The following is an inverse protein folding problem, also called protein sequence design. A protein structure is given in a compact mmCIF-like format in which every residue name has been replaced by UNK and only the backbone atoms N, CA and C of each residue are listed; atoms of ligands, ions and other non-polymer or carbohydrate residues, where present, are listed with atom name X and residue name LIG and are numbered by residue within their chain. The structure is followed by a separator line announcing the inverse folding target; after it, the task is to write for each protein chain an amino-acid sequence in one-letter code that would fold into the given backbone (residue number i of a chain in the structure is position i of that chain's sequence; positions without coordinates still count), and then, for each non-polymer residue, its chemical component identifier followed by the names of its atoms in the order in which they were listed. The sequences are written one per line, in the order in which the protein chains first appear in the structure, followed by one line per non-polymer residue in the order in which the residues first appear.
data_IF_355006516831
#
_entry.id   IF_355006516831
#
_cell.length_a   1.000
_cell.length_b   1.000
_cell.length_c   1.000
_cell.angle_alpha   90.00
_cell.angle_beta   90.00
_cell.angle_gamma   90.00
#
_symmetry.space_group_name_H-M   'P 1'
#
loop_
_entity.id
_entity.type
_entity.pdbx_description
1 polymer ?
#
# COMPACT_ATOMS: atom_id res chain seq x y z
N UNK A 1 24.75 -22.08 -20.17
CA UNK A 1 24.26 -22.82 -21.07
C UNK A 1 22.88 -22.96 -20.67
N UNK A 2 22.15 -22.56 -19.67
CA UNK A 2 20.62 -21.98 -19.30
C UNK A 2 20.37 -21.01 -20.34
N UNK A 3 20.90 -19.64 -20.27
CA UNK A 3 20.22 -19.26 -21.37
C UNK A 3 20.16 -19.28 -22.51
N UNK A 4 20.79 -20.28 -23.14
CA UNK A 4 20.98 -21.25 -24.32
C UNK A 4 19.44 -21.78 -24.26
N UNK A 5 19.81 -23.04 -23.79
CA UNK A 5 18.85 -23.72 -23.61
C UNK A 5 17.40 -23.08 -23.37
N UNK A 6 17.10 -21.54 -23.01
CA UNK A 6 15.94 -20.68 -22.98
C UNK A 6 15.51 -20.20 -24.39
N UNK A 7 16.40 -20.57 -25.34
CA UNK A 7 16.33 -20.13 -26.61
C UNK A 7 17.00 -18.59 -27.02
N UNK A 8 17.98 -18.02 -25.76
CA UNK A 8 18.81 -16.89 -26.26
C UNK A 8 20.28 -17.33 -27.30
N UNK A 9 20.88 -16.29 -28.62
CA UNK A 9 21.22 -16.87 -29.50
C UNK A 9 22.37 -16.48 -28.64
N UNK A 10 24.11 -17.17 -28.84
CA UNK A 10 25.59 -16.66 -28.37
C UNK A 10 25.54 -15.49 -28.49
N UNK A 11 25.53 -14.95 -29.65
CA UNK A 11 25.91 -13.68 -30.35
C UNK A 11 25.21 -12.58 -29.46
N UNK A 12 23.95 -12.42 -28.88
CA UNK A 12 23.07 -11.64 -27.95
C UNK A 12 23.88 -11.99 -26.57
N UNK A 13 24.21 -13.23 -25.80
CA UNK A 13 24.48 -13.03 -24.64
C UNK A 13 25.76 -12.90 -24.47
N UNK A 14 27.05 -12.72 -25.82
CA UNK A 14 27.81 -12.10 -25.69
C UNK A 14 27.77 -10.44 -25.54
N UNK A 15 26.73 -10.08 -26.19
CA UNK A 15 26.97 -8.43 -25.07
C UNK A 15 26.31 -8.40 -24.37
N UNK A 16 25.64 -9.28 -23.63
CA UNK A 16 25.61 -9.13 -22.50
C UNK A 16 26.41 -9.50 -21.36
N UNK A 17 27.58 -8.76 -21.02
CA UNK A 17 28.56 -8.99 -20.13
C UNK A 17 28.21 -9.04 -18.58
N UNK A 18 27.29 -8.44 -18.30
CA UNK A 18 27.05 -8.27 -16.89
C UNK A 18 25.74 -8.89 -17.10
N UNK A 19 25.18 -9.77 -16.02
CA UNK A 19 24.33 -10.52 -15.36
C UNK A 19 23.90 -10.10 -13.99
N UNK A 20 22.89 -9.99 -13.04
CA UNK A 20 22.94 -9.89 -12.71
C UNK A 20 21.23 -10.44 -11.80
N UNK A 21 20.93 -10.96 -10.48
CA UNK A 21 19.89 -11.89 -10.16
C UNK A 21 18.79 -10.83 -9.16
N UNK A 22 17.96 -10.82 -9.02
CA UNK A 22 16.79 -10.31 -7.99
C UNK A 22 17.05 -11.08 -6.90
N UNK A 23 16.71 -11.41 -5.55
CA UNK A 23 15.89 -11.81 -4.79
C UNK A 23 14.63 -11.90 -4.72
N UNK A 24 14.05 -13.23 -4.19
CA UNK A 24 12.51 -13.00 -3.88
C UNK A 24 12.56 -12.01 -2.71
N UNK A 25 10.78 -11.34 -2.97
CA UNK A 25 10.56 -10.50 -1.31
C UNK A 25 9.98 -11.64 -0.46
N UNK A 26 10.93 -11.00 0.43
CA UNK A 26 9.68 -11.89 1.83
C UNK A 26 9.11 -10.60 2.35
N UNK A 27 8.09 -11.18 3.00
CA UNK A 27 7.38 -10.23 4.09
C UNK A 27 7.56 -8.87 4.70
N UNK A 28 8.94 -9.44 5.28
CA UNK A 28 9.70 -8.02 5.56
C UNK A 28 9.87 -7.36 4.67
N UNK A 29 10.50 -7.47 3.03
CA UNK A 29 10.62 -6.62 2.01
C UNK A 29 9.18 -6.04 1.94
N UNK A 30 8.13 -6.56 1.72
CA UNK A 30 6.99 -6.36 1.49
C UNK A 30 6.27 -5.30 2.43
N UNK A 31 6.41 -5.41 3.96
CA UNK A 31 6.29 -4.39 5.02
C UNK A 31 7.22 -3.02 4.78
N UNK A 32 8.45 -3.29 4.30
CA UNK A 32 9.59 -2.40 3.72
C UNK A 32 9.04 -1.41 2.84
N UNK A 33 8.43 -2.14 1.88
CA UNK A 33 8.22 -0.94 0.38
C UNK A 33 6.92 -0.37 0.94
N UNK A 34 6.39 -0.90 1.67
CA UNK A 34 5.19 -0.22 2.12
C UNK A 34 5.50 1.17 3.03
N UNK A 35 6.47 1.04 3.46
CA UNK A 35 6.84 2.16 4.48
C UNK A 35 7.80 2.63 4.75
N UNK A 36 8.66 2.40 3.69
CA UNK A 36 10.32 3.32 3.86
C UNK A 36 10.30 3.99 2.62
N UNK A 37 10.29 3.76 1.49
CA UNK A 37 10.48 4.09 -0.01
C UNK A 37 9.60 5.92 0.09
N UNK A 38 10.63 6.54 -0.59
CA UNK A 38 10.03 8.11 -0.43
C UNK A 38 8.51 8.25 -1.09
N UNK A 39 8.29 7.00 -1.95
CA UNK A 39 7.33 7.42 -2.97
C UNK A 39 6.25 5.52 -2.43
N UNK A 40 6.01 5.19 -0.87
CA UNK A 40 5.72 4.00 -1.07
C UNK A 40 4.22 4.97 -0.56
N UNK A 41 3.35 3.77 -1.34
CA UNK A 41 1.69 3.44 -1.94
C UNK A 41 0.91 4.43 -1.19
N UNK A 42 1.01 3.83 0.32
CA UNK A 42 0.48 4.62 1.45
C UNK A 42 0.91 6.18 1.34
N UNK A 43 2.10 6.67 1.54
CA UNK A 43 2.70 7.72 1.32
C UNK A 43 2.12 8.81 0.57
N UNK A 44 1.64 8.03 -0.82
CA UNK A 44 0.99 8.89 -1.98
C UNK A 44 -0.49 8.83 -1.15
N UNK A 45 -1.22 7.80 -0.63
CA UNK A 45 -2.63 7.97 -0.05
C UNK A 45 -2.65 9.01 0.80
N UNK A 46 -1.52 9.32 1.39
CA UNK A 46 -2.06 9.81 2.67
C UNK A 46 -1.73 11.31 2.72
N UNK A 47 -0.99 11.58 1.53
CA UNK A 47 -0.79 13.24 0.83
C UNK A 47 -2.12 13.30 -0.13
N UNK A 48 -2.83 12.42 -0.66
CA UNK A 48 -3.61 12.66 -1.60
C UNK A 48 -5.16 13.17 -0.84
N UNK A 49 -5.42 11.94 0.27
CA UNK A 49 -6.23 12.34 1.92
C UNK A 49 -6.24 13.93 2.54
N UNK A 50 -4.69 14.06 2.89
CA UNK A 50 -4.32 15.27 3.31
C UNK A 50 -4.13 16.34 2.45
N UNK A 51 -4.67 16.31 1.31
CA UNK A 51 -4.99 17.48 0.29
C UNK A 51 -6.66 17.78 0.51
N UNK A 52 -7.42 17.25 1.71
CA UNK A 52 -8.57 17.56 2.46
C UNK A 52 -8.39 17.33 3.30
N UNK A 53 -7.81 17.97 4.39
CA UNK A 53 -7.05 18.17 5.41
C UNK A 53 -7.54 16.51 6.63
N UNK A 54 -7.31 15.39 5.83
CA UNK A 54 -7.68 14.31 5.97
C UNK A 54 -6.17 13.46 6.24
N UNK A 55 -6.33 12.97 8.06
CA UNK A 55 -5.01 12.18 8.02
C UNK A 55 -5.47 10.52 7.30
N UNK A 56 -4.31 9.79 6.74
CA UNK A 56 -4.60 8.49 6.88
C UNK A 56 -3.68 7.75 7.55
N UNK A 57 -4.14 6.83 9.13
CA UNK A 57 -3.54 6.04 9.32
C UNK A 57 -3.30 4.58 9.27
N UNK A 58 -2.27 3.81 8.72
CA UNK A 58 -2.33 2.22 8.93
C UNK A 58 -1.73 1.77 9.68
N UNK A 59 -2.47 0.90 10.78
CA UNK A 59 -2.36 0.39 12.13
C UNK A 59 -1.13 -0.66 11.57
N UNK A 60 -0.16 -1.10 12.38
CA UNK A 60 1.11 -1.90 12.33
C UNK A 60 -0.04 -3.47 12.04
N UNK A 61 -1.00 -3.84 12.89
CA UNK A 61 -1.88 -5.02 12.32
C UNK A 61 -2.13 -5.08 10.62
N UNK A 62 -2.83 -3.50 10.41
CA UNK A 62 -3.26 -3.80 9.13
C UNK A 62 -1.81 -3.63 8.19
N UNK A 63 -1.38 -3.56 8.39
CA UNK A 63 0.25 -3.09 7.37
C UNK A 63 0.85 -4.75 7.74
N UNK A 64 0.83 -5.71 8.55
CA UNK A 64 0.90 -6.99 9.00
C UNK A 64 0.09 -8.17 7.76
N UNK A 65 -1.38 -7.53 7.90
CA UNK A 65 -2.45 -8.36 7.07
C UNK A 65 -2.34 -7.70 5.63
N UNK A 66 -1.55 -6.61 5.25
CA UNK A 66 -1.00 -6.59 3.58
C UNK A 66 -0.33 -7.14 3.62
N UNK A 67 1.24 -6.96 4.12
CA UNK A 67 2.33 -7.99 3.59
C UNK A 67 1.71 -9.52 3.30
N UNK A 68 1.01 -10.41 4.41
CA UNK A 68 0.37 -11.29 3.99
C UNK A 68 -0.25 -11.29 3.34
N UNK A 69 -1.43 -10.71 3.03
CA UNK A 69 -2.44 -11.06 1.65
C UNK A 69 -1.60 -10.77 0.29
N UNK A 70 -0.52 -10.15 0.25
CA UNK A 70 0.19 -9.62 -0.73
C UNK A 70 0.57 -11.39 -1.04
N UNK A 71 1.60 -11.63 -0.04
CA UNK A 71 2.54 -12.86 -0.32
C UNK A 71 1.86 -14.44 -0.47
N UNK A 72 0.54 -14.23 -0.24
CA UNK A 72 -0.60 -15.18 -0.46
C UNK A 72 -1.12 -15.34 -1.86
N UNK A 73 -1.04 -14.01 -2.49
CA UNK A 73 -1.63 -13.66 -4.31
C UNK A 73 -0.64 -14.14 -5.08
N UNK A 74 0.84 -14.16 -4.71
CA UNK A 74 2.06 -14.49 -4.91
C UNK A 74 2.51 -14.12 -6.38
N UNK A 75 2.07 -12.62 -6.51
CA UNK A 75 2.73 -11.61 -7.35
C UNK A 75 3.82 -10.04 -6.73
N UNK A 76 3.96 -10.51 -5.62
CA UNK A 76 5.24 -9.71 -4.42
C UNK A 76 4.68 -7.97 -4.40
N UNK A 77 5.08 -7.24 -4.53
CA UNK A 77 4.97 -5.66 -4.21
C UNK A 77 3.88 -5.24 -5.28
N UNK A 78 3.02 -5.96 -6.45
CA UNK A 78 2.01 -5.47 -7.07
C UNK A 78 0.75 -6.13 -6.58
N UNK A 79 1.07 -7.02 -5.74
CA UNK A 79 -0.39 -7.32 -5.05
C UNK A 79 -0.94 -6.02 -3.63
N UNK A 80 0.38 -5.84 -3.21
CA UNK A 80 0.10 -4.89 -2.41
C UNK A 80 -0.31 -3.61 -2.73
N UNK A 81 0.05 -2.69 -3.95
CA UNK A 81 -0.85 -1.69 -4.50
C UNK A 81 -2.14 -2.41 -4.82
N UNK A 82 -2.36 -3.29 -5.94
CA UNK A 82 -4.09 -3.77 -6.33
C UNK A 82 -4.84 -3.56 -4.47
N UNK A 83 -4.39 -4.26 -3.96
CA UNK A 83 -5.44 -4.52 -2.56
C UNK A 83 -4.95 -3.20 -1.73
N UNK A 84 -4.28 -2.55 -1.67
CA UNK A 84 -4.50 -1.48 -1.09
C UNK A 84 -5.42 0.06 -2.54
N UNK A 85 -5.20 -0.22 -3.22
CA UNK A 85 -5.92 0.54 -4.15
C UNK A 85 -7.30 0.21 -3.85
N UNK A 86 -7.96 -0.93 -3.90
CA UNK A 86 -8.92 -1.58 -3.42
C UNK A 86 -9.67 -1.52 -2.25
N UNK A 87 -9.34 -1.13 -1.28
CA UNK A 87 -9.30 -0.68 -0.02
C UNK A 87 -9.72 0.90 -0.12
N UNK A 88 -8.65 1.55 -0.75
CA UNK A 88 -8.98 3.45 -1.10
C UNK A 88 -9.90 3.35 -1.66
N UNK A 89 -10.20 3.01 -2.59
CA UNK A 89 -11.53 3.03 -3.46
C UNK A 89 -12.91 3.47 -3.27
N UNK A 90 -13.04 2.95 -2.07
CA UNK A 90 -14.60 2.74 -0.91
C UNK A 90 -14.03 4.36 0.13
N UNK A 91 -12.82 4.46 0.34
CA UNK A 91 -12.45 5.48 1.17
C UNK A 91 -12.13 7.16 -0.02
N UNK A 92 -12.11 7.34 -1.04
CA UNK A 92 -11.84 8.04 -2.10
C UNK A 92 -13.43 8.38 -2.25
N UNK A 93 -14.26 7.17 -2.59
CA UNK A 93 -15.34 7.84 -3.42
C UNK A 93 -16.30 8.69 -1.30
N UNK A 94 -16.41 8.14 -0.87
CA UNK A 94 -16.59 8.66 0.80
C UNK A 94 -16.01 10.03 1.31
N UNK A 95 -15.09 10.33 1.10
CA UNK A 95 -14.11 11.18 1.82
C UNK A 95 -14.47 12.29 1.45
N UNK A 96 -14.02 12.01 0.39
CA UNK A 96 -13.99 13.85 -0.36
C UNK A 96 -15.36 14.76 -0.45
N UNK A 97 -15.87 16.21 -0.05
CA UNK A 97 -16.65 16.51 0.45
C UNK A 97 -17.19 16.39 1.62
N UNK A 98 -16.57 15.65 2.44
CA UNK A 98 -17.24 15.24 4.36
C UNK A 98 -16.36 15.97 5.04
N UNK A 99 -16.65 17.61 5.11
CA UNK A 99 -15.67 18.16 6.00
C UNK A 99 -15.75 18.03 7.74
N UNK A 100 -16.56 16.88 8.12
CA UNK A 100 -16.55 16.49 9.37
C UNK A 100 -15.83 15.14 9.97
N UNK A 101 -14.78 15.12 8.38
CA UNK A 101 -13.52 13.96 8.85
C UNK A 101 -12.36 14.39 9.12
N UNK A 102 -11.89 13.80 10.26
CA UNK A 102 -10.40 13.80 10.38
C UNK A 102 -9.51 13.46 10.22
N UNK A 103 -9.63 11.47 10.67
CA UNK A 103 -8.74 10.52 10.17
C UNK A 103 -9.12 9.77 9.67
N UNK A 104 -8.84 8.39 8.94
CA UNK A 104 -9.10 7.40 7.74
C UNK A 104 -8.04 6.42 8.82
N UNK A 105 -8.84 5.53 9.71
CA UNK A 105 -7.89 4.40 10.12
C UNK A 105 -8.36 2.82 9.49
N UNK A 106 -7.22 2.19 9.16
CA UNK A 106 -7.70 1.36 7.88
C UNK A 106 -6.67 -0.06 9.60
N UNK A 107 -7.07 -1.00 9.38
CA UNK A 107 -6.53 -1.88 10.21
C UNK A 107 -7.02 -3.12 10.05
N UNK A 108 -6.18 -4.44 10.88
CA UNK A 108 -6.28 -5.68 9.88
C UNK A 108 -8.04 -5.92 9.24
N UNK A 109 -8.77 -6.41 10.15
CA UNK A 109 -9.98 -6.29 9.86
C UNK A 109 -10.72 -5.78 8.74
N UNK A 110 -10.35 -4.33 8.03
CA UNK A 110 -10.38 -3.57 6.88
C UNK A 110 -9.39 -3.98 5.79
N UNK A 111 -8.34 -4.78 6.19
CA UNK A 111 -7.51 -5.60 5.05
C UNK A 111 -8.06 -6.97 5.03
N UNK A 112 -8.85 -7.34 5.81
CA UNK A 112 -9.22 -8.59 5.38
C UNK A 112 -10.55 -8.48 5.03
N UNK A 113 -11.44 -7.64 5.02
CA UNK A 113 -12.86 -7.08 4.46
C UNK A 113 -13.81 -7.78 4.83
N UNK A 114 -13.58 -7.54 6.16
CA UNK A 114 -14.49 -8.01 7.62
C UNK A 114 -15.32 -6.68 8.03
N UNK A 115 -14.48 -5.95 8.25
CA UNK A 115 -15.08 -4.03 8.33
C UNK A 115 -14.21 -2.96 7.36
N UNK A 116 -15.64 -1.97 6.65
CA UNK A 116 -15.29 -0.82 6.66
C UNK A 116 -14.37 -0.14 7.24
N UNK A 117 -13.54 1.04 6.54
CA UNK A 117 -12.78 1.59 7.11
C UNK A 117 -13.35 2.52 8.46
N UNK A 118 -12.26 2.93 9.60
CA UNK A 118 -13.12 3.24 10.70
C UNK A 118 -12.37 4.89 10.20
N UNK A 119 -13.63 5.81 10.65
CA UNK A 119 -14.01 7.02 10.40
C UNK A 119 -14.08 7.91 11.45
N UNK A 120 -12.82 8.39 11.80
CA UNK A 120 -12.65 9.64 12.96
C UNK A 120 -13.45 10.56 12.82
N UNK A 121 -14.53 11.58 13.37
CA UNK A 121 -14.71 13.17 13.03
C UNK A 121 -13.96 13.83 13.78
N UNK A 122 -13.74 15.32 12.84
CA UNK A 122 -13.71 16.40 13.87
C UNK A 122 -14.14 16.68 14.91
N UNK A 123 -13.59 16.57 16.08
CA UNK A 123 -14.16 16.69 17.17
C UNK A 123 -15.14 18.54 17.21
N UNK A 124 -16.13 18.76 17.27
CA UNK A 124 -16.89 20.06 17.31
C UNK A 124 -16.13 20.68 18.41
N UNK A 125 -15.20 21.69 18.91
CA UNK A 125 -15.36 22.51 19.85
C UNK A 125 -16.03 23.34 19.97
N UNK A 126 -17.26 22.76 20.98
CA UNK A 126 -18.59 23.43 21.75
C UNK A 126 -17.69 24.94 21.65
N UNK A 127 -18.39 25.90 21.81
CA UNK A 127 -19.06 26.43 22.45
C UNK A 127 -19.64 26.14 23.69
N UNK A 128 -18.03 27.13 24.84
CA UNK A 128 -18.52 27.71 26.34
C UNK A 128 -18.00 28.54 26.44
N UNK A 129 -18.13 30.04 25.76
CA UNK A 129 -17.60 30.82 26.64
C UNK A 129 -18.84 32.17 26.35
N UNK A 130 -19.72 31.94 27.38
CA UNK A 130 -20.63 32.71 27.72
C UNK A 130 -20.60 33.57 29.15
#
# INVERSE_FOLDING_TARGET
EDLIGFGLIPEFIGRLPIISTLQPLSEEDLLRILTEPKNSIIRQYSKLLGMEGVELQVTRDGLLALAAAAVKRGTGARALRSIFEGIMLDIMFEVPGRDDIRTVIINRSVVEGEKPAVLRKRKRTGQDAA
#
